data_IF_038577174751
#
_entry.id   IF_038577174751
#
_cell.length_a   1.000
_cell.length_b   1.000
_cell.length_c   1.000
_cell.angle_alpha   90.00
_cell.angle_beta   90.00
_cell.angle_gamma   90.00
#
_symmetry.space_group_name_H-M   'P 1'
#
loop_
_entity.id
_entity.type
_entity.pdbx_description
1 polymer ?
#
# COMPACT_ATOMS: atom_id res chain seq x y z
N UNK A 1 51.07 -136.83 -11.13
CA UNK A 1 50.59 -135.96 -12.38
C UNK A 1 51.22 -135.68 -13.40
N UNK A 2 50.43 -135.66 -14.51
CA UNK A 2 50.60 -136.92 -15.65
C UNK A 2 52.28 -137.10 -15.75
N UNK A 3 52.86 -138.37 -16.23
CA UNK A 3 54.39 -138.27 -16.62
C UNK A 3 54.62 -137.55 -18.02
N UNK A 4 55.35 -136.92 -18.83
CA UNK A 4 55.43 -136.69 -20.01
C UNK A 4 55.80 -137.48 -20.52
N UNK A 5 55.57 -137.71 -21.91
CA UNK A 5 55.24 -138.98 -22.51
C UNK A 5 57.30 -139.28 -22.82
N UNK A 6 57.81 -139.83 -21.97
CA UNK A 6 59.44 -140.00 -22.49
C UNK A 6 59.79 -140.40 -23.89
N UNK A 7 59.80 -139.62 -25.07
CA UNK A 7 59.86 -140.23 -26.37
C UNK A 7 61.85 -140.47 -26.42
N UNK A 8 61.78 -141.91 -27.00
CA UNK A 8 63.08 -142.58 -26.97
C UNK A 8 63.67 -141.51 -28.33
N UNK A 9 64.83 -141.98 -29.00
CA UNK A 9 65.59 -140.82 -29.57
C UNK A 9 65.41 -141.43 -30.96
N UNK A 10 65.05 -143.09 -31.15
CA UNK A 10 64.60 -143.51 -32.60
C UNK A 10 63.16 -143.41 -32.71
N UNK A 11 62.21 -142.72 -31.58
CA UNK A 11 61.01 -142.48 -32.06
C UNK A 11 60.97 -141.19 -32.81
N UNK A 12 61.70 -140.15 -31.46
CA UNK A 12 62.19 -138.69 -32.46
C UNK A 12 62.73 -139.01 -33.98
N UNK A 13 63.65 -139.87 -34.20
CA UNK A 13 64.43 -140.49 -35.23
C UNK A 13 62.99 -140.17 -36.33
N UNK A 14 62.11 -140.76 -36.39
CA UNK A 14 61.50 -141.66 -37.02
C UNK A 14 60.83 -140.13 -37.49
N UNK A 15 60.18 -139.35 -36.50
CA UNK A 15 59.00 -138.21 -36.86
C UNK A 15 59.91 -136.90 -37.70
N UNK A 16 61.62 -137.12 -37.55
CA UNK A 16 62.21 -136.29 -38.19
C UNK A 16 62.63 -136.34 -39.17
N UNK A 17 62.79 -137.88 -39.70
CA UNK A 17 62.90 -138.61 -41.02
C UNK A 17 61.41 -138.08 -41.92
N UNK A 18 60.36 -138.06 -41.44
CA UNK A 18 59.23 -137.92 -41.69
C UNK A 18 58.51 -136.54 -42.36
N UNK A 19 58.68 -135.69 -41.42
CA UNK A 19 59.01 -134.16 -41.25
C UNK A 19 60.03 -133.76 -42.29
N UNK A 20 61.15 -134.19 -42.71
CA UNK A 20 61.95 -134.00 -43.68
C UNK A 20 61.33 -134.53 -44.91
N UNK A 21 61.33 -135.66 -45.27
CA UNK A 21 60.13 -136.28 -46.72
C UNK A 21 59.11 -135.56 -46.90
N UNK A 22 58.31 -134.51 -45.96
CA UNK A 22 57.46 -133.57 -46.35
C UNK A 22 58.02 -132.18 -46.77
N UNK A 23 58.89 -132.02 -46.95
CA UNK A 23 59.76 -130.81 -47.39
C UNK A 23 59.56 -129.80 -46.34
N UNK A 24 59.51 -130.32 -45.06
CA UNK A 24 58.67 -129.20 -43.57
C UNK A 24 60.08 -128.68 -43.23
N UNK A 25 60.00 -127.22 -42.82
CA UNK A 25 61.19 -126.97 -42.32
C UNK A 25 61.27 -128.02 -40.68
N UNK A 26 62.07 -128.17 -39.97
CA UNK A 26 62.36 -128.81 -38.73
C UNK A 26 62.33 -127.53 -37.69
N UNK A 27 61.13 -126.61 -37.05
CA UNK A 27 60.61 -126.06 -36.10
C UNK A 27 60.58 -127.02 -34.93
N UNK A 28 60.69 -126.26 -33.63
CA UNK A 28 60.71 -127.15 -32.39
C UNK A 28 58.99 -127.21 -32.03
N UNK A 29 58.55 -126.12 -32.50
CA UNK A 29 56.90 -126.33 -32.76
C UNK A 29 56.49 -127.30 -33.61
N UNK A 30 56.61 -127.78 -34.97
CA UNK A 30 56.75 -128.82 -35.89
C UNK A 30 56.71 -130.18 -35.46
N UNK A 31 58.00 -130.26 -34.87
CA UNK A 31 58.31 -131.45 -34.05
C UNK A 31 57.53 -131.89 -32.38
N UNK A 32 56.66 -131.01 -31.73
CA UNK A 32 56.61 -130.60 -30.74
C UNK A 32 54.56 -131.07 -30.72
N UNK A 33 54.57 -131.11 -31.74
CA UNK A 33 53.19 -131.14 -32.61
C UNK A 33 52.84 -132.16 -32.46
N UNK A 34 54.21 -133.09 -33.23
CA UNK A 34 54.38 -134.98 -33.90
C UNK A 34 54.81 -135.96 -32.72
N UNK A 35 55.66 -134.96 -31.75
CA UNK A 35 55.89 -135.88 -30.29
C UNK A 35 54.93 -135.74 -29.58
N UNK A 36 54.39 -134.47 -29.06
CA UNK A 36 53.66 -134.61 -28.26
C UNK A 36 54.38 -134.31 -26.84
N UNK A 37 53.77 -133.40 -26.61
CA UNK A 37 54.68 -133.04 -24.67
C UNK A 37 55.73 -133.15 -24.12
N UNK A 38 56.68 -133.16 -25.33
CA UNK A 38 58.35 -133.44 -24.41
C UNK A 38 58.65 -131.71 -24.53
N UNK A 39 59.72 -131.83 -23.62
CA UNK A 39 60.49 -130.58 -23.03
C UNK A 39 61.22 -130.30 -23.94
N UNK A 40 61.19 -128.94 -24.31
CA UNK A 40 62.01 -128.26 -24.90
C UNK A 40 63.72 -128.80 -25.08
N UNK A 41 64.47 -129.19 -24.02
CA UNK A 41 65.61 -129.32 -23.95
C UNK A 41 65.63 -130.66 -24.12
N UNK A 42 64.87 -131.57 -24.35
CA UNK A 42 65.15 -133.24 -24.70
C UNK A 42 65.12 -133.33 -26.18
N UNK A 43 64.21 -132.34 -27.15
CA UNK A 43 64.21 -131.84 -28.18
C UNK A 43 64.97 -130.90 -28.84
N UNK A 44 66.06 -130.06 -28.41
CA UNK A 44 67.12 -129.40 -28.43
C UNK A 44 68.24 -130.71 -28.94
N UNK A 45 68.42 -131.78 -27.55
CA UNK A 45 69.64 -132.82 -27.72
C UNK A 45 69.42 -133.68 -28.67
N UNK A 46 68.28 -134.21 -29.02
CA UNK A 46 67.52 -135.16 -29.95
C UNK A 46 67.73 -134.56 -31.83
N UNK A 47 67.18 -132.98 -31.25
CA UNK A 47 67.46 -132.43 -32.63
C UNK A 47 68.75 -131.84 -32.97
N UNK A 48 69.87 -131.94 -32.12
CA UNK A 48 71.67 -131.40 -32.27
C UNK A 48 72.19 -132.91 -32.72
N UNK A 49 71.71 -133.85 -31.99
CA UNK A 49 72.38 -135.47 -32.35
C UNK A 49 71.40 -136.03 -33.70
N UNK A 50 70.46 -135.58 -34.31
CA UNK A 50 70.09 -135.90 -35.97
C UNK A 50 70.57 -135.29 -36.65
N UNK A 51 70.98 -133.51 -36.29
CA UNK A 51 71.79 -132.94 -37.30
C UNK A 51 73.25 -133.52 -37.14
N UNK A 52 73.54 -133.79 -36.25
CA UNK A 52 74.57 -134.24 -36.26
C UNK A 52 75.02 -135.86 -37.24
N UNK A 53 73.87 -136.80 -36.81
CA UNK A 53 73.97 -137.95 -37.55
C UNK A 53 73.60 -138.17 -39.16
N UNK A 54 73.20 -136.62 -39.68
CA UNK A 54 72.59 -136.43 -41.00
C UNK A 54 74.13 -135.96 -42.00
N UNK A 55 74.75 -135.01 -40.78
CA UNK A 55 76.09 -134.68 -41.95
C UNK A 55 75.94 -133.88 -43.27
N UNK A 56 74.81 -132.66 -42.40
CA UNK A 56 74.77 -131.32 -43.81
C UNK A 56 75.35 -130.49 -43.22
N UNK A 57 75.87 -129.91 -43.94
CA UNK A 57 77.03 -128.49 -43.52
C UNK A 57 75.91 -127.55 -44.02
N UNK A 58 76.13 -126.56 -42.70
CA UNK A 58 75.00 -125.08 -42.95
C UNK A 58 75.63 -124.83 -43.85
N UNK A 59 75.25 -123.80 -45.03
CA UNK A 59 75.57 -123.04 -46.10
C UNK A 59 75.71 -121.98 -45.45
N UNK A 60 77.17 -121.63 -45.28
CA UNK A 60 77.01 -120.32 -45.18
C UNK A 60 77.07 -118.68 -45.65
N UNK A 61 75.93 -118.14 -45.64
CA UNK A 61 76.11 -117.14 -46.16
C UNK A 61 77.43 -116.44 -45.84
N UNK A 62 77.85 -115.93 -47.08
CA UNK A 62 79.24 -114.81 -47.30
C UNK A 62 79.14 -113.72 -46.25
N UNK A 63 79.97 -113.79 -45.66
CA UNK A 63 80.70 -112.61 -44.20
C UNK A 63 80.50 -111.50 -45.03
N UNK A 64 80.33 -111.26 -46.21
CA UNK A 64 80.25 -109.69 -47.00
C UNK A 64 78.84 -109.53 -46.90
N UNK A 65 77.87 -110.13 -47.35
CA UNK A 65 76.66 -109.94 -47.03
C UNK A 65 75.96 -109.80 -45.95
N UNK A 66 76.14 -110.75 -44.55
CA UNK A 66 75.91 -109.94 -43.17
C UNK A 66 76.06 -109.08 -43.29
N UNK A 67 77.84 -108.69 -43.10
CA UNK A 67 78.46 -107.51 -42.49
C UNK A 67 77.66 -105.88 -43.85
N UNK A 68 77.23 -106.16 -44.92
CA UNK A 68 76.57 -105.55 -45.26
C UNK A 68 74.94 -105.21 -45.28
N UNK A 69 74.25 -106.11 -45.09
CA UNK A 69 72.79 -106.02 -44.11
C UNK A 69 73.35 -105.97 -42.55
N UNK A 70 74.16 -105.76 -41.78
CA UNK A 70 74.32 -105.17 -40.76
C UNK A 70 75.03 -103.51 -40.42
N UNK A 71 75.48 -103.30 -41.66
CA UNK A 71 75.87 -101.95 -42.04
C UNK A 71 74.67 -101.14 -42.21
N UNK A 72 73.89 -101.76 -43.40
CA UNK A 72 72.31 -101.11 -43.53
C UNK A 72 71.53 -100.94 -42.51
N UNK A 73 71.43 -101.92 -41.55
CA UNK A 73 70.67 -102.00 -40.49
C UNK A 73 71.11 -101.03 -39.01
N UNK A 74 72.97 -100.45 -39.25
CA UNK A 74 73.48 -99.68 -38.08
C UNK A 74 72.55 -98.19 -38.93
N UNK A 75 73.00 -98.23 -40.11
CA UNK A 75 72.43 -96.80 -40.79
C UNK A 75 71.45 -96.16 -41.17
N UNK A 76 70.52 -97.34 -40.97
CA UNK A 76 68.88 -97.20 -40.85
C UNK A 76 68.55 -96.78 -39.65
N UNK A 77 69.40 -96.97 -38.37
CA UNK A 77 68.64 -97.26 -37.45
C UNK A 77 69.28 -95.65 -36.70
N UNK A 78 71.04 -95.29 -37.06
CA UNK A 78 71.61 -94.16 -37.13
C UNK A 78 70.48 -92.77 -37.67
N UNK A 79 70.22 -93.36 -39.17
CA UNK A 79 69.27 -92.05 -39.93
C UNK A 79 67.75 -92.15 -39.21
N UNK A 80 67.00 -93.16 -38.07
CA UNK A 80 65.86 -93.23 -37.88
C UNK A 80 66.41 -92.41 -36.14
N UNK A 81 67.38 -92.69 -35.65
CA UNK A 81 67.64 -91.93 -34.54
C UNK A 81 68.29 -90.23 -34.90
N UNK A 82 68.47 -89.68 -36.06
CA UNK A 82 68.68 -88.76 -36.42
C UNK A 82 67.50 -87.85 -36.75
N UNK A 83 66.13 -88.95 -37.60
CA UNK A 83 65.34 -87.73 -37.76
C UNK A 83 64.63 -88.18 -36.27
N UNK A 84 64.65 -88.98 -35.31
CA UNK A 84 63.49 -88.74 -34.16
C UNK A 84 64.31 -87.25 -33.67
N UNK A 85 65.59 -87.12 -33.46
CA UNK A 85 66.16 -86.23 -32.53
C UNK A 85 65.66 -84.91 -33.62
N UNK A 86 65.58 -84.96 -34.59
CA UNK A 86 65.16 -83.54 -35.70
C UNK A 86 63.89 -83.21 -35.69
N UNK A 87 63.11 -84.53 -35.09
CA UNK A 87 61.53 -84.43 -34.83
C UNK A 87 61.01 -83.71 -33.56
N UNK A 88 62.24 -84.42 -32.35
CA UNK A 88 62.00 -83.78 -30.98
C UNK A 88 62.36 -82.60 -30.79
N UNK A 89 63.51 -82.13 -31.52
CA UNK A 89 64.18 -80.76 -31.24
C UNK A 89 63.07 -79.75 -31.93
N UNK A 90 62.56 -80.12 -33.60
CA UNK A 90 61.57 -79.07 -33.95
C UNK A 90 60.17 -79.15 -32.98
N UNK A 91 59.38 -80.22 -32.43
CA UNK A 91 58.90 -80.29 -30.98
C UNK A 91 58.88 -79.64 -30.06
N UNK A 92 60.21 -79.52 -29.54
CA UNK A 92 60.60 -78.60 -28.30
C UNK A 92 60.84 -77.04 -28.82
N UNK A 93 61.20 -76.92 -29.86
CA UNK A 93 61.36 -74.94 -30.48
C UNK A 93 59.46 -74.62 -30.40
N UNK A 94 58.99 -75.67 -30.98
CA UNK A 94 57.48 -75.58 -31.23
C UNK A 94 56.91 -75.06 -29.85
N UNK A 95 56.83 -76.15 -29.16
CA UNK A 95 56.58 -75.66 -27.51
C UNK A 95 57.03 -74.74 -26.67
N UNK A 96 58.78 -74.21 -27.58
CA UNK A 96 58.72 -72.84 -26.57
C UNK A 96 58.02 -71.68 -27.26
N UNK A 97 58.10 -71.68 -28.33
CA UNK A 97 57.57 -70.68 -29.18
C UNK A 97 55.94 -70.34 -28.52
N UNK A 98 54.92 -71.65 -28.41
CA UNK A 98 53.56 -71.25 -28.12
C UNK A 98 53.51 -70.74 -26.38
N UNK A 99 54.43 -71.47 -25.82
CA UNK A 99 54.50 -70.94 -24.70
C UNK A 99 55.47 -69.87 -23.96
N UNK A 100 56.07 -68.56 -25.27
CA UNK A 100 56.60 -67.59 -25.03
C UNK A 100 55.07 -66.79 -25.37
N UNK A 101 54.44 -67.21 -26.78
CA UNK A 101 53.29 -66.56 -26.66
C UNK A 101 52.01 -66.32 -25.98
N UNK A 102 51.90 -67.68 -25.38
CA UNK A 102 50.50 -67.16 -24.15
C UNK A 102 51.56 -66.69 -23.06
N UNK A 103 52.83 -66.59 -22.96
CA UNK A 103 53.53 -65.58 -21.63
C UNK A 103 53.01 -64.58 -21.96
N UNK A 104 53.53 -64.08 -23.24
CA UNK A 104 53.38 -62.39 -24.18
C UNK A 104 51.69 -61.98 -23.96
N UNK A 105 50.70 -62.81 -24.26
CA UNK A 105 49.53 -63.01 -24.06
C UNK A 105 48.94 -62.74 -22.62
N UNK A 106 49.52 -63.80 -21.60
CA UNK A 106 49.16 -63.54 -20.11
C UNK A 106 49.56 -61.72 -20.29
N UNK A 107 50.09 -61.52 -20.27
CA UNK A 107 50.72 -60.31 -19.60
C UNK A 107 50.61 -59.05 -20.29
N UNK A 108 49.90 -59.12 -21.53
CA UNK A 108 48.93 -58.15 -22.21
C UNK A 108 47.76 -58.25 -21.64
N UNK A 109 47.11 -59.45 -21.28
CA UNK A 109 46.33 -59.54 -20.65
C UNK A 109 45.69 -58.77 -19.27
N UNK A 110 47.10 -59.38 -18.57
CA UNK A 110 47.24 -58.47 -17.32
C UNK A 110 47.50 -56.95 -17.13
N UNK A 111 48.56 -56.63 -18.27
CA UNK A 111 48.60 -55.35 -18.03
C UNK A 111 46.81 -54.60 -18.70
N UNK A 112 46.53 -55.14 -19.33
CA UNK A 112 44.96 -54.82 -20.05
C UNK A 112 43.80 -55.11 -18.51
N UNK A 113 44.31 -55.77 -17.72
CA UNK A 113 42.99 -55.67 -16.48
C UNK A 113 43.81 -54.95 -15.27
N UNK A 114 44.35 -54.20 -15.16
CA UNK A 114 45.27 -53.55 -14.44
C UNK A 114 44.60 -51.91 -14.83
N UNK A 115 44.99 -51.74 -16.16
CA UNK A 115 44.35 -50.68 -16.46
C UNK A 115 42.69 -50.75 -16.66
N UNK A 116 41.89 -51.45 -16.90
CA UNK A 116 40.95 -51.39 -16.78
C UNK A 116 40.60 -51.15 -15.12
N UNK A 117 40.99 -52.19 -14.22
CA UNK A 117 40.59 -51.72 -13.04
C UNK A 117 40.81 -50.11 -12.50
N UNK A 118 42.06 -49.47 -13.05
CA UNK A 118 42.63 -48.09 -12.37
C UNK A 118 41.49 -47.23 -13.33
N UNK A 119 40.74 -47.71 -14.31
CA UNK A 119 39.64 -46.65 -15.17
C UNK A 119 38.30 -46.80 -14.29
N UNK A 120 37.82 -48.65 -13.47
CA UNK A 120 36.98 -48.47 -12.89
C UNK A 120 37.07 -47.45 -11.43
N UNK A 121 38.38 -47.87 -10.95
CA UNK A 121 38.52 -46.85 -9.87
C UNK A 121 38.13 -45.23 -9.68
N UNK A 122 38.78 -44.44 -11.00
CA UNK A 122 38.78 -43.48 -11.50
C UNK A 122 37.25 -42.90 -11.82
N UNK A 123 36.59 -43.69 -12.28
CA UNK A 123 34.91 -43.93 -12.51
C UNK A 123 33.51 -43.83 -11.32
N UNK A 124 34.77 -44.75 -10.47
CA UNK A 124 33.88 -44.64 -9.08
C UNK A 124 34.09 -43.90 -7.94
N UNK A 125 35.59 -43.15 -7.89
CA UNK A 125 35.57 -41.83 -7.58
C UNK A 125 34.51 -40.41 -8.13
N UNK A 126 34.86 -40.46 -9.57
CA UNK A 126 33.90 -39.34 -10.11
C UNK A 126 32.48 -39.53 -9.90
N UNK A 127 32.03 -40.59 -9.64
CA UNK A 127 30.48 -41.02 -9.05
C UNK A 127 30.00 -40.55 -7.83
N UNK A 128 30.91 -40.65 -6.98
CA UNK A 128 30.78 -40.50 -5.57
C UNK A 128 31.25 -38.95 -5.67
N UNK A 129 32.22 -38.24 -6.18
CA UNK A 129 32.18 -36.74 -6.56
C UNK A 129 30.57 -36.20 -7.08
N UNK A 130 30.15 -36.84 -7.74
CA UNK A 130 28.54 -36.73 -8.35
C UNK A 130 27.80 -36.73 -7.79
N UNK A 131 27.61 -37.60 -6.83
CA UNK A 131 26.50 -37.98 -6.35
C UNK A 131 26.66 -36.80 -4.59
N UNK A 132 28.10 -36.50 -4.31
CA UNK A 132 28.31 -35.54 -3.43
C UNK A 132 27.59 -33.91 -3.87
N UNK A 133 28.15 -33.71 -5.12
CA UNK A 133 27.30 -32.48 -5.11
C UNK A 133 26.01 -32.32 -5.39
N UNK A 134 25.51 -33.31 -6.19
CA UNK A 134 24.36 -33.70 -6.41
C UNK A 134 23.39 -33.33 -4.99
N UNK A 135 23.95 -33.93 -4.27
CA UNK A 135 23.35 -33.95 -2.63
C UNK A 135 23.21 -32.12 -2.55
N UNK A 136 24.65 -31.61 -2.48
CA UNK A 136 24.38 -30.07 -2.00
C UNK A 136 23.71 -29.37 -2.74
N UNK A 137 23.52 -29.53 -3.92
CA UNK A 137 22.60 -28.55 -4.78
C UNK A 137 21.02 -28.95 -4.52
N UNK A 138 20.65 -30.25 -4.11
CA UNK A 138 19.52 -30.89 -3.66
C UNK A 138 19.12 -30.00 -2.37
N UNK A 139 20.04 -29.86 -1.49
CA UNK A 139 20.01 -29.55 -0.10
C UNK A 139 20.03 -27.93 0.00
N UNK A 140 20.82 -26.58 -1.25
CA UNK A 140 20.60 -26.22 -1.59
C UNK A 140 19.35 -25.25 -1.73
N UNK A 141 18.79 -26.23 -2.90
CA UNK A 141 17.19 -25.89 -3.68
C UNK A 141 16.23 -26.13 -2.75
N UNK A 142 16.42 -27.24 -1.97
CA UNK A 142 15.28 -26.90 -0.71
C UNK A 142 15.58 -25.73 0.18
N UNK A 143 16.23 -25.53 0.76
CA UNK A 143 16.47 -24.17 1.24
C UNK A 143 15.92 -22.65 0.69
N UNK A 144 16.42 -22.92 -0.38
CA UNK A 144 16.29 -21.74 -1.23
C UNK A 144 14.70 -21.67 -1.47
N UNK A 145 14.08 -22.87 -1.76
CA UNK A 145 12.81 -23.13 -1.95
C UNK A 145 11.62 -22.38 -0.58
N UNK A 146 12.26 -23.15 0.53
CA UNK A 146 12.13 -22.61 1.87
C UNK A 146 11.70 -21.01 1.77
N UNK A 147 13.28 -20.61 1.98
CA UNK A 147 13.54 -19.42 2.20
C UNK A 147 12.11 -18.22 1.18
N UNK A 148 11.80 -18.45 -0.19
CA UNK A 148 11.00 -18.25 -1.16
C UNK A 148 9.71 -17.92 -0.49
N UNK A 149 9.25 -19.46 -0.17
CA UNK A 149 7.71 -19.44 0.37
C UNK A 149 8.07 -18.50 1.98
N UNK A 150 8.84 -18.41 2.69
CA UNK A 150 8.49 -17.98 4.20
C UNK A 150 8.52 -16.02 3.40
N UNK A 151 9.40 -15.86 2.09
CA UNK A 151 9.36 -14.28 1.86
C UNK A 151 8.36 -14.24 1.19
N UNK A 152 7.33 -14.89 0.04
CA UNK A 152 6.04 -14.66 -0.17
C UNK A 152 5.22 -14.67 0.85
N UNK A 153 5.06 -15.88 1.70
CA UNK A 153 3.98 -15.35 3.00
C UNK A 153 3.74 -13.87 3.55
N UNK A 154 5.22 -13.48 4.35
CA UNK A 154 5.83 -12.15 4.57
C UNK A 154 5.19 -11.33 4.23
N UNK A 155 5.60 -11.38 1.96
CA UNK A 155 5.10 -10.46 1.59
C UNK A 155 3.65 -10.35 1.48
N UNK A 156 2.88 -11.13 0.92
CA UNK A 156 1.28 -11.02 1.49
C UNK A 156 0.44 -10.79 2.79
N UNK A 157 1.22 -11.14 3.93
CA UNK A 157 1.29 -10.09 4.76
C UNK A 157 1.58 -8.51 4.91
N UNK A 158 2.17 -8.41 4.42
CA UNK A 158 2.40 -6.98 4.25
C UNK A 158 1.81 -6.24 3.35
N UNK A 159 0.98 -7.15 2.14
CA UNK A 159 -0.22 -6.35 1.50
C UNK A 159 -0.85 -6.36 2.04
N UNK A 160 -1.37 -7.63 3.04
CA UNK A 160 -2.94 -7.18 3.59
C UNK A 160 -2.76 -6.18 4.79
N UNK A 161 -1.36 -6.09 5.24
CA UNK A 161 -1.45 -4.84 6.36
C UNK A 161 -1.49 -3.26 5.65
N UNK A 162 -1.03 -3.16 4.02
CA UNK A 162 -1.07 -2.19 3.27
C UNK A 162 -2.54 -1.80 3.46
N UNK A 163 -3.58 -2.79 2.80
CA UNK A 163 -4.49 -2.92 2.06
C UNK A 163 -5.65 -2.29 3.25
N UNK A 164 -5.35 -3.03 4.34
CA UNK A 164 -6.37 -2.55 5.98
C UNK A 164 -5.91 -1.02 6.11
N UNK A 165 -4.82 -0.91 6.02
CA UNK A 165 -3.92 0.88 6.09
C UNK A 165 -4.98 2.03 5.22
N UNK A 166 -4.74 1.15 4.09
CA UNK A 166 -5.13 2.05 2.77
C UNK A 166 -6.88 2.30 2.99
N UNK A 167 -7.35 1.13 3.71
CA UNK A 167 -9.02 1.32 3.59
C UNK A 167 -9.77 2.17 5.22
N UNK A 168 -8.62 2.15 6.39
CA UNK A 168 -8.34 2.94 7.42
C UNK A 168 -8.27 4.73 6.83
N UNK A 169 -7.03 4.87 5.98
CA UNK A 169 -7.22 6.24 5.73
C UNK A 169 -8.24 6.83 4.64
N UNK A 170 -9.11 6.02 3.72
CA UNK A 170 -9.82 6.32 2.71
C UNK A 170 -11.07 6.64 4.07
N UNK A 171 -11.40 5.80 4.95
CA UNK A 171 -12.66 5.80 5.99
C UNK A 171 -12.27 7.26 6.57
N UNK A 172 -10.85 7.26 7.20
CA UNK A 172 -10.65 8.92 7.99
C UNK A 172 -10.62 10.02 6.96
N UNK A 173 -10.31 10.23 5.48
CA UNK A 173 -10.92 11.33 4.36
C UNK A 173 -12.15 11.44 4.39
N UNK A 174 -13.10 10.31 4.71
CA UNK A 174 -14.74 10.51 4.37
C UNK A 174 -15.57 11.29 5.08
N UNK A 175 -15.01 10.63 6.84
CA UNK A 175 -15.46 10.84 8.12
C UNK A 175 -14.88 12.91 7.72
N UNK A 176 -13.28 12.69 7.36
CA UNK A 176 -12.76 14.27 7.57
C UNK A 176 -13.74 15.20 6.63
N UNK A 177 -14.30 14.55 5.39
CA UNK A 177 -14.98 15.72 4.21
C UNK A 177 -16.10 15.79 5.25
N UNK A 178 -16.71 14.89 6.01
CA UNK A 178 -18.24 14.95 6.33
C UNK A 178 -18.42 15.97 7.27
N UNK A 179 -17.39 15.92 8.44
CA UNK A 179 -17.04 16.91 9.29
C UNK A 179 -16.94 18.52 8.30
N UNK A 180 -16.12 18.33 7.52
CA UNK A 180 -15.72 19.92 6.81
C UNK A 180 -17.12 20.19 6.26
N UNK A 181 -17.97 19.77 5.77
CA UNK A 181 -19.20 19.83 5.24
C UNK A 181 -20.31 20.18 6.33
N UNK A 182 -20.57 19.85 7.28
CA UNK A 182 -20.96 19.62 8.46
C UNK A 182 -20.58 21.43 9.15
N UNK A 183 -19.27 21.51 8.99
CA UNK A 183 -18.53 22.87 9.81
C UNK A 183 -19.22 23.81 8.52
N UNK A 184 -19.01 23.72 6.89
CA UNK A 184 -19.50 24.59 6.56
C UNK A 184 -20.85 24.98 6.10
N UNK A 185 -21.64 24.16 6.33
CA UNK A 185 -23.35 24.52 6.50
C UNK A 185 -23.66 25.00 7.72
N UNK A 186 -23.03 24.70 8.89
CA UNK A 186 -23.28 25.42 10.16
C UNK A 186 -22.47 26.95 10.15
N UNK A 187 -21.38 26.86 9.40
CA UNK A 187 -21.07 28.67 9.91
C UNK A 187 -21.76 28.94 8.13
N UNK A 188 -22.46 28.87 7.71
CA UNK A 188 -22.98 29.50 6.17
C UNK A 188 -24.70 29.77 7.00
N UNK A 189 -25.17 28.75 8.00
CA UNK A 189 -26.70 29.08 8.50
C UNK A 189 -26.03 29.81 9.78
N UNK A 190 -24.46 29.81 10.61
CA UNK A 190 -24.49 31.08 11.41
C UNK A 190 -24.01 32.45 10.46
N UNK A 191 -23.86 32.81 9.51
CA UNK A 191 -23.79 34.01 8.54
C UNK A 191 -25.18 34.40 8.63
N UNK A 192 -26.01 33.61 7.73
CA UNK A 192 -27.23 33.78 7.52
C UNK A 192 -28.29 34.43 8.61
N UNK A 193 -27.90 34.05 9.82
CA UNK A 193 -28.66 34.43 11.08
C UNK A 193 -27.94 35.85 11.81
N UNK A 194 -26.69 35.83 11.35
CA UNK A 194 -26.25 37.40 11.66
C UNK A 194 -26.28 38.34 10.84
N UNK A 195 -26.77 38.01 9.60
CA UNK A 195 -27.55 39.06 8.35
C UNK A 195 -29.02 38.90 9.04
N UNK A 196 -29.50 38.07 9.70
CA UNK A 196 -31.18 38.33 9.73
C UNK A 196 -30.92 39.19 11.60
N UNK A 197 -30.03 38.85 12.20
CA UNK A 197 -30.26 39.84 13.30
C UNK A 197 -29.62 41.35 12.79
N UNK A 198 -28.78 41.85 11.73
CA UNK A 198 -28.11 43.08 11.49
C UNK A 198 -29.62 43.95 10.69
N UNK A 199 -30.64 42.84 9.61
CA UNK A 199 -32.11 43.22 9.31
C UNK A 199 -33.08 43.38 10.26
N UNK A 200 -32.94 42.78 10.93
CA UNK A 200 -33.90 43.34 12.27
C UNK A 200 -33.21 44.46 13.05
N UNK A 201 -32.41 44.72 13.68
CA UNK A 201 -31.89 45.50 13.84
C UNK A 201 -31.80 47.15 13.37
N UNK A 202 -31.62 47.01 11.72
CA UNK A 202 -31.49 48.37 11.21
C UNK A 202 -32.79 48.77 10.92
N UNK A 203 -34.57 47.42 10.85
CA UNK A 203 -35.54 48.06 10.75
C UNK A 203 -36.02 48.45 12.41
N UNK A 204 -35.26 48.09 13.42
CA UNK A 204 -35.93 48.75 14.78
C UNK A 204 -35.38 50.23 14.72
N UNK A 205 -34.36 49.76 14.13
CA UNK A 205 -33.74 51.48 14.29
C UNK A 205 -34.15 52.63 13.02
N UNK A 206 -35.05 51.90 12.15
CA UNK A 206 -35.68 52.67 11.18
C UNK A 206 -36.98 52.98 11.83
N UNK A 207 -37.47 52.40 12.71
CA UNK A 207 -38.78 52.56 13.42
C UNK A 207 -38.60 53.25 14.75
N UNK A 208 -37.76 52.98 14.93
CA UNK A 208 -37.09 54.31 16.19
C UNK A 208 -36.74 55.92 15.61
N UNK A 209 -36.43 55.72 14.73
CA UNK A 209 -35.73 57.18 13.93
C UNK A 209 -37.33 57.96 13.53
N UNK A 210 -38.18 57.09 12.64
CA UNK A 210 -39.25 57.59 12.65
C UNK A 210 -39.97 57.83 13.88
N UNK A 211 -40.24 57.48 15.15
CA UNK A 211 -41.05 57.71 16.02
C UNK A 211 -40.31 58.88 16.84
N UNK A 212 -38.97 59.12 16.88
CA UNK A 212 -38.65 60.56 17.09
C UNK A 212 -38.63 61.27 16.21
N UNK A 213 -39.10 61.30 15.04
CA UNK A 213 -39.18 61.90 14.23
C UNK A 213 -40.86 62.77 14.24
N UNK A 214 -41.92 61.54 14.30
CA UNK A 214 -43.62 61.71 14.58
C UNK A 214 -43.53 62.36 16.01
N UNK A 215 -42.49 62.35 16.97
CA UNK A 215 -42.50 62.83 18.47
C UNK A 215 -42.25 64.21 18.47
N UNK A 216 -41.07 64.23 17.40
CA UNK A 216 -40.39 66.43 17.14
C UNK A 216 -41.59 66.80 16.80
N UNK A 217 -42.28 66.06 15.70
CA UNK A 217 -43.70 66.66 15.22
C UNK A 217 -44.61 67.17 15.80
N UNK A 218 -44.70 66.25 16.65
CA UNK A 218 -46.05 66.37 17.98
C UNK A 218 -45.39 67.67 18.95
N UNK A 219 -44.68 67.26 19.60
CA UNK A 219 -43.71 68.46 20.79
C UNK A 219 -43.69 70.11 19.46
N UNK A 220 -43.35 69.74 18.56
CA UNK A 220 -43.55 71.25 17.87
C UNK A 220 -44.86 71.51 17.53
N UNK A 221 -45.76 70.91 17.28
CA UNK A 221 -47.57 71.21 16.83
C UNK A 221 -47.92 71.51 18.29
N UNK A 222 -47.34 71.10 19.57
CA UNK A 222 -47.68 71.49 20.87
C UNK A 222 -47.09 73.12 21.45
N UNK A 223 -45.63 73.14 20.94
CA UNK A 223 -45.42 74.04 21.42
C UNK A 223 -45.86 75.40 20.34
N UNK A 224 -46.32 74.68 19.33
CA UNK A 224 -47.39 75.89 18.09
C UNK A 224 -48.39 76.23 18.99
N UNK A 225 -49.30 75.69 19.41
CA UNK A 225 -50.62 75.91 20.06
C UNK A 225 -50.37 76.53 21.38
N UNK A 226 -49.34 75.88 22.09
CA UNK A 226 -48.58 76.99 23.56
C UNK A 226 -48.39 78.22 22.66
N UNK A 227 -47.78 78.62 22.48
CA UNK A 227 -47.28 80.10 21.56
C UNK A 227 -48.77 80.41 21.51
N UNK A 228 -49.42 80.00 20.51
CA UNK A 228 -50.66 80.71 20.44
C UNK A 228 -52.05 81.43 21.11
N UNK A 229 -51.22 80.43 21.92
CA UNK A 229 -52.61 80.71 23.20
C UNK A 229 -51.84 82.26 24.24
N UNK A 230 -50.02 81.82 24.46
CA UNK A 230 -50.02 82.59 24.87
C UNK A 230 -49.86 83.97 24.05
N UNK A 231 -50.04 84.02 22.67
CA UNK A 231 -49.96 85.23 22.20
C UNK A 231 -51.88 85.64 21.91
N UNK A 232 -52.53 84.89 22.20
CA UNK A 232 -53.99 85.44 22.56
C UNK A 232 -54.02 85.67 24.01
N UNK A 233 -53.50 85.47 24.67
CA UNK A 233 -53.62 85.68 26.37
C UNK A 233 -52.71 87.33 25.64
N UNK A 234 -51.85 87.90 25.50
CA UNK A 234 -50.68 88.76 25.43
C UNK A 234 -52.06 89.70 24.89
N UNK A 235 -52.57 89.28 23.55
CA UNK A 235 -53.45 90.15 22.68
C UNK A 235 -54.78 90.48 23.75
N UNK A 236 -54.96 89.48 25.10
CA UNK A 236 -56.54 89.62 25.87
C UNK A 236 -55.38 91.06 26.60
N UNK A 237 -54.44 90.49 27.51
CA UNK A 237 -54.11 91.67 28.07
C UNK A 237 -53.67 92.76 27.84
N UNK A 238 -53.74 93.08 26.08
CA UNK A 238 -53.31 94.35 25.62
C UNK A 238 -54.62 95.26 25.17
N UNK A 239 -55.87 94.55 24.91
CA UNK A 239 -57.30 94.74 24.95
C UNK A 239 -57.45 95.39 26.69
N UNK A 240 -57.42 94.84 27.58
CA UNK A 240 -57.41 95.20 28.68
C UNK A 240 -56.49 96.24 29.48
N UNK A 241 -55.71 96.73 28.83
CA UNK A 241 -54.73 97.65 29.17
C UNK A 241 -55.04 99.14 28.61
N UNK A 242 -55.53 98.72 27.31
CA UNK A 242 -56.85 99.81 25.95
C UNK A 242 -57.83 100.25 26.85
N UNK A 243 -58.39 98.91 27.35
CA UNK A 243 -59.58 99.43 28.54
C UNK A 243 -59.54 100.56 29.58
N UNK A 244 -58.31 99.56 30.61
CA UNK A 244 -57.83 100.54 31.84
C UNK A 244 -57.34 101.50 31.37
N UNK A 245 -56.65 101.94 30.29
CA UNK A 245 -56.43 103.72 29.74
C UNK A 245 -57.56 103.92 29.04
N UNK A 246 -58.26 103.49 28.53
CA UNK A 246 -60.28 104.31 28.27
C UNK A 246 -60.52 104.76 29.55
N UNK A 247 -60.82 103.68 30.44
CA UNK A 247 -61.55 104.19 31.36
C UNK A 247 -60.57 105.27 32.72
N UNK A 248 -59.84 105.00 32.47
CA UNK A 248 -58.63 106.22 33.19
C UNK A 248 -58.40 107.71 32.25
N UNK A 249 -58.83 107.62 31.08
CA UNK A 249 -59.39 108.65 30.31
C UNK A 249 -60.67 109.24 30.92
N UNK A 250 -61.53 108.45 30.76
CA UNK A 250 -63.07 108.96 31.37
C UNK A 250 -62.50 109.60 32.54
N UNK A 251 -61.93 108.90 33.55
CA UNK A 251 -61.95 109.14 35.25
C UNK A 251 -61.01 110.93 34.80
N UNK A 252 -60.19 110.92 34.09
CA UNK A 252 -59.26 112.25 34.27
C UNK A 252 -60.37 113.11 33.85
N UNK A 253 -61.35 112.76 32.66
CA UNK A 253 -62.40 113.91 32.32
C UNK A 253 -63.05 114.05 32.93
N UNK A 254 -64.27 112.74 34.17
CA UNK A 254 -64.20 113.21 35.24
C UNK A 254 -63.97 114.19 36.24
N UNK A 255 -63.01 113.95 36.47
CA UNK A 255 -62.24 114.55 37.57
C UNK A 255 -61.67 116.46 36.94
N UNK A 256 -61.53 116.30 35.60
CA UNK A 256 -61.52 117.71 35.03
C UNK A 256 -62.70 118.61 34.97
N UNK A 257 -63.88 117.17 34.92
CA UNK A 257 -65.39 117.95 35.25
C UNK A 257 -65.60 118.47 36.54
N UNK A 258 -65.59 117.99 37.45
CA UNK A 258 -65.54 118.03 39.09
C UNK A 258 -64.86 119.13 39.28
N UNK A 259 -63.46 118.96 39.00
CA UNK A 259 -62.80 120.78 38.92
C UNK A 259 -63.60 121.59 38.98
N UNK A 260 -64.14 121.64 37.24
CA UNK A 260 -64.60 122.96 36.85
C UNK A 260 -66.33 122.85 37.35
N UNK A 261 -66.69 122.11 38.04
CA UNK A 261 -67.91 122.44 39.19
C UNK A 261 -67.53 122.89 40.75
N UNK A 262 -66.73 122.25 40.84
CA UNK A 262 -65.99 123.29 41.95
C UNK A 262 -65.52 124.35 41.81
N UNK A 263 -64.98 125.13 40.58
CA UNK A 263 -64.92 126.21 40.03
C UNK A 263 -66.21 126.74 40.07
N UNK A 264 -66.99 126.20 39.56
CA UNK A 264 -68.66 126.92 39.83
C UNK A 264 -69.26 127.25 41.11
N UNK A 265 -68.99 126.31 41.63
CA UNK A 265 -69.06 125.99 43.25
C UNK A 265 -68.43 127.29 44.40
N UNK A 266 -67.30 126.91 43.84
CA UNK A 266 -66.47 128.30 44.68
C UNK A 266 -66.91 130.16 43.85
N UNK A 267 -67.35 129.95 42.70
CA UNK A 267 -67.33 131.24 42.27
C UNK A 267 -68.37 131.54 42.64
N UNK A 268 -69.80 130.52 42.46
CA UNK A 268 -70.97 130.51 42.95
C UNK A 268 -70.88 130.78 44.95
N UNK A 269 -70.31 130.69 45.74
CA UNK A 269 -69.77 130.82 46.95
C UNK A 269 -69.68 132.85 47.17
N UNK A 270 -69.00 132.92 46.45
CA UNK A 270 -68.01 134.40 46.21
C UNK A 270 -68.90 135.15 45.45
N UNK A 271 -70.09 134.83 44.62
CA UNK A 271 -71.38 135.72 44.45
C UNK A 271 -72.28 135.84 45.61
N UNK A 272 -72.38 134.78 46.40
CA UNK A 272 -73.26 134.61 47.49
C UNK A 272 -72.29 135.32 48.43
N UNK A 273 -71.49 135.75 48.41
CA UNK A 273 -70.75 136.53 49.62
C UNK A 273 -70.57 137.74 49.36
N UNK A 274 -70.57 138.45 48.01
CA UNK A 274 -71.03 139.37 47.39
C UNK A 274 -72.84 140.32 47.81
N UNK A 275 -73.44 139.30 47.28
CA UNK A 275 -74.94 139.01 47.78
C UNK A 275 -75.19 139.63 49.15
N UNK A 276 -74.85 138.80 49.89
CA UNK A 276 -75.05 138.76 51.71
C UNK A 276 -74.04 140.54 51.74
N UNK A 277 -72.97 140.71 51.26
CA UNK A 277 -72.46 142.55 51.52
C UNK A 277 -73.37 143.11 50.93
N UNK A 278 -74.08 143.40 50.08
CA UNK A 278 -74.75 144.33 49.24
C UNK A 278 -76.54 144.22 49.81
N UNK A 279 -76.39 143.31 51.31
CA UNK A 279 -77.68 143.36 51.99
C UNK A 279 -77.52 144.23 53.07
N UNK A 280 -76.14 144.57 53.63
CA UNK A 280 -75.71 145.35 54.80
C UNK A 280 -75.84 146.89 54.52
N UNK A 281 -76.08 147.36 53.44
CA UNK A 281 -75.19 149.06 53.07
C UNK A 281 -76.44 149.54 52.35
N UNK A 282 -77.64 149.87 52.91
CA UNK A 282 -78.75 150.16 52.46
C UNK A 282 -78.63 151.86 53.13
N UNK A 283 -78.11 152.82 52.16
CA UNK A 283 -78.05 154.39 52.32
C UNK A 283 -77.44 154.34 51.06
N UNK A 284 -78.34 155.23 50.28
CA UNK A 284 -77.89 156.04 48.89
C UNK A 284 -77.13 155.62 47.64
N UNK A 285 -77.89 154.94 46.96
CA UNK A 285 -77.16 155.47 45.47
C UNK A 285 -77.90 154.67 44.68
N UNK A 286 -78.92 154.85 44.01
CA UNK A 286 -80.14 153.84 43.17
C UNK A 286 -79.43 153.69 41.39
N UNK A 287 -77.88 153.32 41.42
CA UNK A 287 -77.12 153.50 40.24
C UNK A 287 -76.63 152.01 40.07
N UNK A 288 -76.55 151.04 41.23
CA UNK A 288 -75.18 149.99 40.95
C UNK A 288 -76.25 148.62 40.26
N UNK A 289 -77.67 149.10 41.01
CA UNK A 289 -78.41 147.64 40.80
C UNK A 289 -78.14 147.22 39.49
N UNK A 290 -78.17 147.55 38.09
CA UNK A 290 -78.58 147.61 36.90
C UNK A 290 -77.26 146.74 35.94
N UNK A 291 -76.25 147.05 36.61
CA UNK A 291 -74.30 146.38 35.95
C UNK A 291 -74.49 145.35 36.98
N UNK A 292 -74.63 145.52 38.15
CA UNK A 292 -74.67 143.87 38.95
C UNK A 292 -75.21 142.95 38.00
N UNK A 293 -76.69 143.22 37.22
CA UNK A 293 -77.72 142.04 36.92
C UNK A 293 -77.20 142.02 35.36
N UNK A 294 -76.08 142.58 34.50
CA UNK A 294 -75.51 142.69 33.75
C UNK A 294 -74.70 141.85 33.63
N UNK A 295 -73.72 141.84 34.58
CA UNK A 295 -72.88 141.05 34.85
C UNK A 295 -73.22 139.81 35.53
N UNK A 296 -74.41 139.66 36.07
CA UNK A 296 -75.13 138.17 36.49
C UNK A 296 -75.53 137.55 34.83
N UNK A 297 -76.30 138.68 33.89
CA UNK A 297 -76.52 137.71 32.63
C UNK A 297 -75.54 137.34 32.17
N UNK A 298 -74.19 138.01 31.80
CA UNK A 298 -73.43 138.01 30.96
C UNK A 298 -72.19 136.86 31.51
N UNK A 299 -72.93 136.12 32.97
CA UNK A 299 -72.11 135.12 33.27
C UNK A 299 -73.12 134.09 33.54
N UNK A 300 -73.94 134.39 32.95
CA UNK A 300 -74.89 132.93 32.66
C UNK A 300 -75.13 132.99 31.27
N UNK A 301 -75.25 133.38 30.22
CA UNK A 301 -74.88 133.58 29.05
C UNK A 301 -73.39 132.55 28.91
N UNK A 302 -72.59 133.10 29.81
CA UNK A 302 -71.13 132.45 29.51
C UNK A 302 -70.90 131.15 30.09
N UNK A 303 -71.44 130.66 31.50
CA UNK A 303 -72.00 129.35 31.38
C UNK A 303 -72.45 128.45 30.94
N UNK A 304 -74.00 128.88 29.87
CA UNK A 304 -74.78 128.19 29.61
C UNK A 304 -73.59 128.01 27.95
N UNK A 305 -72.74 128.80 27.17
CA UNK A 305 -72.49 128.37 26.30
C UNK A 305 -71.09 127.57 26.38
N UNK A 306 -70.41 127.43 28.14
CA UNK A 306 -69.26 126.54 28.08
C UNK A 306 -70.13 125.08 28.47
N UNK A 307 -71.14 125.05 29.49
CA UNK A 307 -71.89 124.44 29.86
C UNK A 307 -71.98 123.12 27.88
N UNK A 308 -72.37 124.29 27.07
CA UNK A 308 -73.13 123.35 25.65
C UNK A 308 -71.80 123.01 25.08
N UNK A 309 -70.68 123.81 24.99
CA UNK A 309 -69.48 123.39 24.50
C UNK A 309 -69.17 122.08 25.29
N UNK A 310 -69.33 121.79 26.30
CA UNK A 310 -69.24 120.89 26.57
C UNK A 310 -69.93 119.64 26.60
N UNK A 311 -71.09 119.46 26.41
CA UNK A 311 -72.13 118.56 25.91
C UNK A 311 -71.61 117.78 24.71
N UNK A 312 -71.49 119.13 23.54
CA UNK A 312 -70.94 119.42 22.58
C UNK A 312 -69.17 118.23 21.93
N UNK A 313 -68.89 118.48 23.04
CA UNK A 313 -67.75 117.79 23.02
C UNK A 313 -67.74 116.11 23.50
N UNK A 314 -68.92 115.96 24.57
CA UNK A 314 -69.32 114.51 25.02
C UNK A 314 -69.80 113.66 24.01
N UNK A 315 -70.67 114.49 22.62
CA UNK A 315 -71.25 114.03 21.75
C UNK A 315 -70.20 113.54 20.58
N UNK A 316 -69.11 114.25 20.60
CA UNK A 316 -67.96 113.94 19.52
C UNK A 316 -66.97 112.72 20.13
N UNK A 317 -66.65 112.62 21.15
CA UNK A 317 -65.88 111.51 21.67
C UNK A 317 -66.93 110.16 21.82
N UNK A 318 -67.81 109.88 21.80
CA UNK A 318 -68.86 108.64 21.61
C UNK A 318 -69.15 108.88 20.46
N UNK A 319 -68.25 107.28 19.94
CA UNK A 319 -68.45 106.68 18.82
C UNK A 319 -66.85 106.28 18.01
N UNK A 320 -66.36 105.40 18.15
CA UNK A 320 -66.24 104.59 16.37
C UNK A 320 -66.95 103.05 17.55
N UNK A 321 -67.62 102.56 16.30
CA UNK A 321 -67.89 101.10 15.94
C UNK A 321 -66.91 99.96 16.22
#
# INVERSE_FOLDING_TARGET
MPRPPSITYPEFKKVAVALTAEGKKLTFQALRQHVGGVSHDVLKRYLDQFQQERGLPNPGMPETVLSGAHALYEQARQDAREEVQHEYEVLTQALEVERQELQDERLNLTSAAASAAGRAEALASQVELLQSQNQRLQDDRDQLRESLIAQQERHMLLLQQYQTLNEQLVNKEDSLRELFGRYETALANSNESARDVERRFLKEQDLARQSVVTLTEESKREMAKSRAKLDEALQSVAQWKERAEGLQRELNIQASANSQIDMVLSALSEVKSLVTESRVESSQSSGGLQECLQTLHHLISAMGESVNAMFDKLKQEDIPK
#
